data_IF_896456955547
#
_entry.id   IF_896456955547
#
_cell.length_a   1.000
_cell.length_b   1.000
_cell.length_c   1.000
_cell.angle_alpha   90.00
_cell.angle_beta   90.00
_cell.angle_gamma   90.00
#
_symmetry.space_group_name_H-M   'P 1'
#
loop_
_entity.id
_entity.type
_entity.pdbx_description
1 polymer ?
#
# COMPACT_ATOMS: atom_id res chain seq x y z
N UNK A 1 -37.94 -43.12 -54.30
CA UNK A 1 -37.09 -42.75 -53.17
C UNK A 1 -35.84 -41.79 -53.47
N UNK A 2 -35.14 -41.93 -54.01
CA UNK A 2 -33.77 -41.27 -54.48
C UNK A 2 -34.14 -39.59 -54.88
N UNK A 3 -34.77 -38.96 -55.00
CA UNK A 3 -35.01 -37.75 -55.18
C UNK A 3 -35.34 -36.79 -54.66
N UNK A 4 -36.45 -37.40 -53.36
CA UNK A 4 -36.57 -36.68 -52.08
C UNK A 4 -35.46 -36.97 -50.55
N UNK A 5 -34.79 -37.48 -51.00
CA UNK A 5 -33.29 -37.76 -50.17
C UNK A 5 -32.54 -36.27 -50.61
N UNK A 6 -32.10 -36.19 -51.98
CA UNK A 6 -31.46 -35.07 -52.11
C UNK A 6 -32.49 -33.46 -51.90
N UNK A 7 -33.51 -33.11 -51.67
CA UNK A 7 -34.33 -32.08 -51.47
C UNK A 7 -34.00 -32.08 -49.92
N UNK A 8 -34.39 -33.29 -49.31
CA UNK A 8 -34.37 -33.06 -47.92
C UNK A 8 -32.56 -32.77 -47.16
N UNK A 9 -31.25 -33.10 -48.17
CA UNK A 9 -30.40 -32.78 -47.77
C UNK A 9 -30.04 -31.21 -48.22
N UNK A 10 -30.20 -31.01 -49.26
CA UNK A 10 -30.13 -29.67 -49.83
C UNK A 10 -31.17 -28.58 -48.98
N UNK A 11 -32.17 -28.54 -48.22
CA UNK A 11 -32.71 -28.02 -46.61
C UNK A 11 -31.64 -28.17 -46.01
N UNK A 12 -31.12 -29.15 -45.44
CA UNK A 12 -30.28 -29.66 -44.51
C UNK A 12 -28.85 -28.66 -44.09
N UNK A 13 -28.46 -27.95 -46.06
CA UNK A 13 -26.96 -26.95 -45.90
C UNK A 13 -27.41 -25.39 -45.92
N UNK A 14 -29.10 -25.08 -45.59
CA UNK A 14 -29.22 -23.93 -45.05
C UNK A 14 -29.75 -23.40 -43.73
N UNK A 15 -29.63 -24.73 -42.96
CA UNK A 15 -29.36 -24.51 -41.59
C UNK A 15 -27.90 -24.12 -40.73
N UNK A 16 -27.15 -23.47 -41.86
CA UNK A 16 -26.02 -22.92 -41.67
C UNK A 16 -26.07 -21.75 -40.57
N UNK A 17 -26.51 -22.06 -39.24
CA UNK A 17 -25.89 -20.87 -38.10
C UNK A 17 -26.01 -19.36 -38.85
N UNK A 18 -27.22 -18.82 -38.61
CA UNK A 18 -27.09 -17.30 -38.53
C UNK A 18 -26.44 -17.37 -36.79
N UNK A 19 -25.48 -17.25 -36.58
CA UNK A 19 -25.05 -16.56 -35.37
C UNK A 19 -25.15 -15.42 -34.90
N UNK A 20 -26.33 -14.84 -33.61
CA UNK A 20 -26.41 -13.89 -33.77
C UNK A 20 -25.51 -13.09 -33.22
N UNK A 21 -25.22 -12.02 -33.40
CA UNK A 21 -24.29 -10.59 -33.31
C UNK A 21 -24.42 -10.43 -32.34
N UNK A 22 -24.21 -10.54 -31.15
CA UNK A 22 -24.53 -10.01 -29.75
C UNK A 22 -23.01 -8.96 -29.32
N UNK A 23 -23.72 -8.15 -28.77
CA UNK A 23 -22.52 -6.89 -28.18
C UNK A 23 -22.70 -7.13 -26.95
N UNK A 24 -21.37 -7.23 -26.80
CA UNK A 24 -21.08 -8.23 -25.02
C UNK A 24 -19.81 -6.60 -24.29
N UNK A 25 -20.25 -6.19 -23.21
CA UNK A 25 -19.32 -5.07 -22.71
C UNK A 25 -18.56 -6.40 -22.06
N UNK A 26 -17.03 -5.90 -22.30
CA UNK A 26 -16.10 -6.70 -21.27
C UNK A 26 -15.10 -5.63 -21.06
N UNK A 27 -15.00 -6.00 -19.70
CA UNK A 27 -13.92 -5.07 -18.64
C UNK A 27 -13.16 -6.01 -17.99
N UNK A 28 -11.45 -5.60 -18.91
CA UNK A 28 -10.66 -6.32 -18.76
C UNK A 28 -9.29 -5.17 -18.20
N UNK A 29 -8.12 -6.11 -17.73
CA UNK A 29 -6.85 -5.13 -17.30
C UNK A 29 -6.21 -5.62 -18.86
N UNK A 30 -5.71 -4.17 -18.50
CA UNK A 30 -4.90 -3.41 -19.76
C UNK A 30 -2.86 -3.18 -19.01
N UNK A 31 -2.34 -3.63 -19.45
CA UNK A 31 -1.08 -3.37 -19.21
C UNK A 31 -0.07 -2.24 -19.83
N UNK A 32 0.09 -0.95 -20.11
CA UNK A 32 0.35 -0.23 -20.60
C UNK A 32 2.31 -0.11 -20.00
N UNK A 33 2.97 -0.29 -21.29
CA UNK A 33 4.49 0.25 -21.33
C UNK A 33 4.86 1.38 -20.84
N UNK A 34 5.10 1.93 -20.04
CA UNK A 34 5.94 3.37 -19.87
C UNK A 34 7.50 3.86 -20.41
N UNK A 35 8.42 4.58 -20.82
CA UNK A 35 9.51 4.69 -20.66
C UNK A 35 9.46 5.79 -20.41
N UNK A 36 10.45 6.44 -19.41
CA UNK A 36 10.78 7.68 -18.24
C UNK A 36 12.46 8.13 -18.29
N UNK A 37 12.90 9.01 -19.68
CA UNK A 37 14.35 9.15 -19.70
C UNK A 37 15.00 9.49 -17.86
N UNK A 38 16.09 9.31 -17.51
CA UNK A 38 16.38 10.04 -16.19
C UNK A 38 16.38 11.03 -15.97
N UNK A 39 17.01 12.16 -17.41
CA UNK A 39 16.41 13.80 -17.71
C UNK A 39 14.81 14.19 -17.02
N UNK A 40 14.64 13.38 -17.61
CA UNK A 40 12.69 14.08 -17.53
C UNK A 40 12.59 13.19 -15.71
N UNK A 41 12.50 12.08 -15.32
CA UNK A 41 12.78 11.83 -13.82
C UNK A 41 13.18 13.53 -12.86
N UNK A 42 14.00 13.26 -12.58
CA UNK A 42 14.58 14.20 -12.33
C UNK A 42 14.77 15.85 -12.70
N UNK A 43 13.76 16.16 -13.39
CA UNK A 43 13.34 17.33 -13.29
C UNK A 43 12.44 17.85 -11.79
N UNK A 44 12.68 19.44 -10.94
CA UNK A 44 12.29 19.78 -10.30
C UNK A 44 10.91 19.78 -9.41
N UNK A 45 10.97 18.78 -8.55
CA UNK A 45 9.15 18.76 -8.42
C UNK A 45 8.76 20.45 -7.51
N UNK A 46 7.62 20.41 -8.42
CA UNK A 46 6.99 22.11 -7.65
C UNK A 46 5.37 21.51 -7.60
N UNK A 47 4.70 22.43 -6.37
CA UNK A 47 3.01 22.30 -6.40
C UNK A 47 2.63 22.38 -7.25
N UNK A 48 1.55 21.72 -7.91
CA UNK A 48 0.25 22.09 -9.09
C UNK A 48 -0.78 22.22 -8.39
N UNK A 49 -1.86 22.71 -9.01
CA UNK A 49 -3.35 22.65 -9.19
C UNK A 49 -3.88 21.57 -8.61
N UNK A 50 -4.50 21.59 -7.34
CA UNK A 50 -5.67 20.39 -7.22
C UNK A 50 -5.70 19.39 -7.58
N UNK A 51 -5.68 18.19 -7.56
CA UNK A 51 -6.59 17.08 -8.23
C UNK A 51 -7.09 16.50 -7.64
N UNK A 52 -8.72 15.58 -8.44
CA UNK A 52 -9.05 14.47 -7.82
C UNK A 52 -8.77 13.61 -7.46
N UNK A 53 -9.13 12.67 -6.40
CA UNK A 53 -8.46 11.28 -6.25
C UNK A 53 -8.85 10.09 -7.42
N UNK A 54 -7.80 9.31 -8.24
CA UNK A 54 -8.65 8.56 -8.73
C UNK A 54 -7.67 6.99 -8.54
N UNK A 55 -6.42 6.79 -8.15
CA UNK A 55 -6.16 6.01 -7.69
C UNK A 55 -5.68 5.84 -6.30
N UNK A 56 -5.86 6.74 -5.49
CA UNK A 56 -5.30 6.51 -3.77
C UNK A 56 -4.21 5.42 -3.50
N UNK A 57 -3.16 5.67 -2.73
CA UNK A 57 -2.00 4.56 -2.73
C UNK A 57 -2.58 4.90 -0.59
N UNK A 58 -0.93 4.95 -0.51
CA UNK A 58 -0.86 5.42 0.66
C UNK A 58 -1.27 6.49 1.26
N UNK A 59 -1.53 6.66 2.89
CA UNK A 59 -2.15 7.38 3.75
C UNK A 59 -0.79 7.85 4.77
N UNK A 60 -0.90 9.79 4.64
CA UNK A 60 0.37 9.73 5.96
C UNK A 60 -0.44 11.15 6.64
N UNK A 61 -0.46 11.53 7.69
CA UNK A 61 -0.77 13.19 8.34
C UNK A 61 1.06 13.33 9.00
N UNK A 62 0.13 14.57 8.76
CA UNK A 62 1.30 15.56 9.81
C UNK A 62 0.99 16.47 9.97
N UNK A 63 0.79 16.75 11.53
CA UNK A 63 0.07 17.78 11.91
C UNK A 63 -1.87 18.09 11.66
N UNK A 64 -2.19 19.26 10.96
CA UNK A 64 -3.41 19.32 10.13
C UNK A 64 -3.17 18.86 8.94
N UNK A 65 -2.12 18.39 8.16
CA UNK A 65 -1.99 17.98 6.85
C UNK A 65 -2.20 16.85 6.84
N UNK A 66 -2.66 16.63 5.35
CA UNK A 66 -3.20 15.16 4.73
C UNK A 66 -2.50 15.25 4.08
N UNK A 67 -1.73 14.20 3.74
CA UNK A 67 -0.89 12.90 2.08
C UNK A 67 -1.44 12.06 1.89
N UNK A 68 -1.59 11.72 0.60
CA UNK A 68 -2.61 11.01 -0.30
C UNK A 68 -1.74 10.40 -1.31
N UNK A 69 -0.98 9.64 -1.21
CA UNK A 69 -0.28 9.01 -2.63
C UNK A 69 -1.19 8.91 -3.38
N UNK A 70 -1.32 9.24 -4.55
CA UNK A 70 -1.66 8.91 -5.99
C UNK A 70 -0.53 8.18 -6.86
N UNK A 71 -1.28 6.27 -6.60
CA UNK A 71 -0.39 5.62 -6.94
C UNK A 71 0.69 6.01 -8.39
N UNK A 72 1.95 6.29 -8.49
CA UNK A 72 3.15 6.12 -9.13
C UNK A 72 2.68 7.64 -10.30
N UNK A 73 1.74 8.19 -9.28
CA UNK A 73 2.10 9.86 -10.39
C UNK A 73 2.30 10.95 -9.37
N UNK A 74 2.25 10.68 -7.94
CA UNK A 74 2.34 12.05 -6.86
C UNK A 74 1.43 11.70 -5.42
N UNK A 75 1.22 12.96 -5.12
CA UNK A 75 0.84 13.04 -3.79
C UNK A 75 -0.01 14.19 -3.80
N UNK A 76 -1.16 13.94 -3.11
CA UNK A 76 -2.68 14.79 -3.11
C UNK A 76 -2.30 15.67 -1.34
N UNK A 77 -2.64 16.78 -1.24
CA UNK A 77 -1.82 17.32 -0.46
C UNK A 77 -3.59 18.37 -0.17
N UNK A 78 -4.07 17.96 1.68
CA UNK A 78 -5.13 18.56 2.23
C UNK A 78 -4.67 19.04 3.33
N UNK A 79 -5.32 20.56 3.60
CA UNK A 79 -5.23 21.24 4.72
C UNK A 79 -6.96 20.36 5.56
N UNK A 80 -6.70 19.79 6.69
CA UNK A 80 -7.43 18.65 7.65
C UNK A 80 -7.59 19.54 8.86
N UNK A 81 -7.39 20.57 9.09
CA UNK A 81 -8.00 21.59 9.80
C UNK A 81 -9.50 21.33 10.98
N UNK A 82 -10.40 21.43 9.79
CA UNK A 82 -11.49 21.02 9.82
C UNK A 82 -11.50 19.06 9.38
N UNK A 83 -11.51 18.12 9.97
CA UNK A 83 -11.66 16.77 9.55
C UNK A 83 -13.42 16.83 8.72
N UNK A 84 -14.70 17.51 8.96
CA UNK A 84 -15.67 17.52 8.47
C UNK A 84 -15.88 18.27 7.54
N UNK A 85 -14.72 18.83 6.73
CA UNK A 85 -14.44 20.05 5.57
C UNK A 85 -13.31 20.01 5.69
N UNK A 86 -12.66 18.81 4.51
CA UNK A 86 -11.29 18.92 4.57
C UNK A 86 -10.68 19.59 3.52
N UNK A 87 -10.01 20.40 2.74
CA UNK A 87 -9.88 21.57 1.86
C UNK A 87 -8.53 20.86 0.76
N UNK A 88 -8.98 20.64 -0.09
CA UNK A 88 -7.47 20.00 -1.57
C UNK A 88 -6.71 21.92 -1.77
N UNK A 89 -5.34 21.45 -1.35
CA UNK A 89 -4.25 22.56 -1.43
C UNK A 89 -3.77 22.67 -2.47
N UNK A 90 -3.01 21.11 -2.77
CA UNK A 90 -2.13 21.08 -4.01
C UNK A 90 -1.93 19.69 -4.49
N UNK A 91 -1.53 19.41 -5.80
CA UNK A 91 -1.09 18.15 -6.03
C UNK A 91 0.62 17.98 -6.56
N UNK A 92 1.32 17.36 -5.89
CA UNK A 92 2.91 17.21 -6.47
C UNK A 92 3.10 15.77 -7.11
N UNK A 93 3.12 16.14 -8.51
CA UNK A 93 4.00 15.25 -9.55
C UNK A 93 5.12 14.80 -9.25
N UNK A 94 5.05 13.55 -9.15
CA UNK A 94 6.48 12.80 -8.71
C UNK A 94 6.27 11.30 -9.28
N UNK A 95 7.16 11.05 -10.18
CA UNK A 95 6.90 10.08 -10.74
C UNK A 95 7.01 8.99 -10.17
N UNK A 96 6.54 7.46 -10.29
CA UNK A 96 6.60 6.43 -9.39
C UNK A 96 6.87 6.60 -7.92
N UNK A 97 6.32 7.25 -7.60
CA UNK A 97 5.58 7.66 -5.95
C UNK A 97 4.63 6.13 -5.57
N UNK A 98 5.26 5.64 -4.55
CA UNK A 98 4.21 4.79 -3.38
C UNK A 98 4.25 4.84 -2.36
N UNK A 99 5.57 5.94 -1.76
CA UNK A 99 5.48 5.77 0.06
C UNK A 99 6.32 7.34 0.01
N UNK A 100 5.61 7.94 1.56
CA UNK A 100 6.30 8.76 1.83
C UNK A 100 6.20 8.71 3.36
N UNK A 101 7.46 9.65 4.03
CA UNK A 101 7.71 9.83 5.49
C UNK A 101 7.80 11.38 5.76
N UNK A 102 7.43 12.26 6.76
CA UNK A 102 7.39 13.39 7.06
C UNK A 102 8.08 13.70 8.57
N UNK A 103 9.36 14.58 8.25
CA UNK A 103 9.73 14.70 9.25
C UNK A 103 9.77 16.65 9.54
N UNK A 104 9.47 17.37 10.21
CA UNK A 104 9.06 18.51 10.58
C UNK A 104 8.82 19.09 9.65
N UNK A 105 9.45 19.75 8.86
CA UNK A 105 8.69 20.71 7.81
C UNK A 105 9.19 19.82 6.49
N UNK A 106 10.16 18.52 6.24
CA UNK A 106 10.45 18.19 4.98
C UNK A 106 9.79 16.81 4.94
N UNK A 107 9.22 16.73 3.79
CA UNK A 107 8.76 15.66 3.26
C UNK A 107 9.72 14.49 2.09
N UNK A 108 9.93 13.19 2.69
CA UNK A 108 10.04 12.54 1.94
C UNK A 108 9.55 11.30 1.18
N UNK A 109 9.83 10.96 0.11
CA UNK A 109 9.06 10.16 -0.90
C UNK A 109 10.08 9.67 -2.19
N UNK A 110 9.52 8.58 -2.20
CA UNK A 110 10.18 7.47 -3.39
C UNK A 110 9.91 8.10 -4.76
N UNK A 111 10.67 7.82 -5.88
CA UNK A 111 11.09 8.48 -7.40
C UNK A 111 11.60 7.76 -7.42
N UNK A 112 11.12 6.46 -8.01
CA UNK A 112 12.16 5.25 -8.41
C UNK A 112 13.09 4.99 -7.88
N UNK A 113 14.10 5.45 -8.20
CA UNK A 113 16.02 5.14 -7.58
C UNK A 113 15.87 6.01 -7.08
N UNK A 114 15.28 7.40 -6.91
CA UNK A 114 15.88 8.10 -6.10
C UNK A 114 14.66 8.54 -4.82
N UNK A 115 15.06 8.97 -3.66
CA UNK A 115 14.80 9.44 -2.78
C UNK A 115 14.85 11.12 -2.79
N UNK A 116 13.45 12.00 -3.51
CA UNK A 116 13.30 13.27 -2.96
C UNK A 116 12.88 13.56 -1.23
N UNK A 117 13.80 14.73 -1.06
CA UNK A 117 13.36 15.63 0.00
C UNK A 117 12.69 17.14 -1.04
N UNK A 118 11.26 17.07 0.04
CA UNK A 118 10.16 18.51 -0.65
C UNK A 118 10.22 18.95 0.89
N UNK A 119 10.74 20.60 0.93
CA UNK A 119 10.41 21.28 1.82
C UNK A 119 9.10 21.81 2.03
N UNK A 120 7.95 21.23 2.69
CA UNK A 120 6.57 21.41 2.95
C UNK A 120 6.24 22.95 3.74
N UNK A 121 7.44 23.38 4.30
CA UNK A 121 6.77 24.59 5.52
C UNK A 121 5.36 25.52 4.88
N UNK A 122 5.87 25.66 3.33
CA UNK A 122 4.30 26.04 3.28
C UNK A 122 4.03 24.83 1.70
N UNK A 123 2.69 24.84 2.21
CA UNK A 123 2.08 23.58 1.80
C UNK A 123 1.27 24.47 0.27
N UNK A 124 1.33 25.27 0.06
CA UNK A 124 1.08 25.77 -1.54
C UNK A 124 2.22 26.26 -1.96
N UNK A 125 3.29 26.18 -1.48
CA UNK A 125 4.48 26.15 -2.88
C UNK A 125 5.90 25.26 -1.67
N UNK A 126 5.69 24.56 -1.82
CA UNK A 126 6.35 22.97 -1.78
C UNK A 126 7.26 22.56 -3.01
N UNK A 127 8.43 22.57 -2.54
CA UNK A 127 9.23 22.36 -3.39
C UNK A 127 10.50 21.23 -2.98
N UNK A 128 11.41 20.74 -3.80
CA UNK A 128 12.17 19.73 -3.71
C UNK A 128 13.68 20.82 -3.89
N UNK A 129 13.86 19.93 -2.22
CA UNK A 129 15.48 20.75 -1.79
C UNK A 129 16.50 20.13 -2.56
N UNK A 130 16.13 18.93 -1.93
CA UNK A 130 17.03 17.67 -2.24
C UNK A 130 16.50 15.99 -3.26
N UNK A 131 17.62 15.38 -3.50
CA UNK A 131 17.60 14.21 -4.45
C UNK A 131 19.08 13.42 -4.34
N UNK A 132 18.44 12.13 -3.15
CA UNK A 132 19.71 11.45 -2.89
C UNK A 132 19.03 9.75 -3.74
N UNK A 133 19.82 9.51 -4.63
CA UNK A 133 19.85 7.86 -5.01
C UNK A 133 19.73 6.96 -3.73
N UNK A 134 18.26 5.64 -3.65
CA UNK A 134 18.54 4.86 -2.90
C UNK A 134 19.36 3.63 -3.61
N UNK A 135 19.92 3.12 -4.81
CA UNK A 135 21.11 2.30 -5.22
C UNK A 135 19.54 1.27 -5.52
N UNK A 136 18.10 1.51 -5.81
CA UNK A 136 17.24 1.01 -5.65
C UNK A 136 17.33 0.75 -7.51
N UNK A 137 17.01 -0.77 -8.10
CA UNK A 137 17.38 -0.77 -9.66
C UNK A 137 16.04 -1.18 -10.54
N UNK A 138 15.00 -2.04 -9.65
CA UNK A 138 13.86 -2.38 -9.81
C UNK A 138 12.36 -2.05 -8.99
N UNK A 139 12.03 -2.62 -9.12
CA UNK A 139 10.26 -2.69 -8.05
C UNK A 139 9.14 -2.85 -8.51
N UNK A 140 8.27 -3.79 -8.13
CA UNK A 140 6.65 -4.08 -8.30
C UNK A 140 6.17 -2.90 -7.01
N UNK A 141 4.77 -2.98 -7.88
CA UNK A 141 3.72 -1.96 -7.39
C UNK A 141 2.79 -3.34 -7.42
N UNK A 142 1.79 -3.66 -6.88
CA UNK A 142 0.51 -4.25 -7.61
C UNK A 142 1.46 -5.52 -8.21
N UNK A 143 0.67 -5.68 -9.16
CA UNK A 143 0.90 -6.50 -10.52
C UNK A 143 1.63 -5.66 -11.52
N UNK A 144 2.30 -4.73 -11.31
CA UNK A 144 2.92 -3.94 -12.32
C UNK A 144 4.91 -3.93 -11.92
N UNK A 145 5.64 -3.94 -12.48
CA UNK A 145 6.97 -4.05 -12.55
C UNK A 145 7.70 -3.04 -13.21
N UNK A 146 8.79 -2.23 -12.46
CA UNK A 146 9.16 -0.93 -13.29
C UNK A 146 10.95 -1.76 -12.99
N UNK A 147 12.27 -1.15 -13.98
CA UNK A 147 13.25 -1.43 -13.91
C UNK A 147 13.94 0.06 -14.38
N UNK A 148 15.47 -0.15 -13.98
CA UNK A 148 16.21 0.86 -14.17
C UNK A 148 17.54 0.32 -15.27
N UNK A 149 17.34 0.92 -16.45
CA UNK A 149 18.62 0.51 -17.29
C UNK A 149 19.61 1.26 -17.53
N UNK A 150 20.55 0.94 -16.77
CA UNK A 150 21.76 2.09 -16.11
C UNK A 150 22.95 2.62 -17.39
N UNK A 151 22.91 1.72 -18.50
CA UNK A 151 23.30 2.04 -19.84
C UNK A 151 22.79 2.53 -20.57
N UNK A 152 21.09 2.68 -20.49
CA UNK A 152 20.66 3.80 -21.38
C UNK A 152 19.37 4.97 -20.59
N UNK A 153 20.21 4.96 -19.56
CA UNK A 153 19.30 5.57 -18.23
C UNK A 153 18.02 6.32 -18.81
N UNK A 154 17.49 5.00 -18.43
CA UNK A 154 15.78 5.17 -18.66
C UNK A 154 15.34 3.80 -17.73
N UNK A 155 14.01 4.63 -17.26
CA UNK A 155 13.27 4.00 -16.46
C UNK A 155 12.28 3.01 -17.68
N UNK A 156 12.00 1.40 -17.25
CA UNK A 156 10.88 0.99 -18.14
C UNK A 156 9.63 1.13 -16.66
N UNK A 157 8.33 0.95 -17.13
CA UNK A 157 7.49 0.80 -15.79
C UNK A 157 5.86 -0.19 -16.75
N UNK A 158 5.26 -0.39 -16.05
CA UNK A 158 4.00 -0.61 -16.41
C UNK A 158 3.16 -0.04 -15.78
N UNK A 159 2.04 0.26 -16.45
CA UNK A 159 0.81 1.01 -15.60
C UNK A 159 -0.25 0.07 -15.96
N UNK A 160 -0.93 -0.31 -14.96
CA UNK A 160 -2.39 -1.10 -15.23
C UNK A 160 -3.46 -0.14 -15.30
N UNK A 161 -4.40 -0.67 -16.06
CA UNK A 161 -5.59 0.43 -16.51
C UNK A 161 -6.64 -0.97 -16.67
N UNK A 162 -8.19 -0.61 -15.93
CA UNK A 162 -8.86 -1.14 -16.06
C UNK A 162 -9.66 -0.46 -17.48
N UNK A 163 -9.72 -1.42 -18.69
CA UNK A 163 -10.39 -0.98 -19.76
C UNK A 163 -11.54 -1.83 -19.82
N UNK A 164 -12.51 -0.99 -20.58
CA UNK A 164 -14.42 -1.80 -20.97
C UNK A 164 -13.90 -1.30 -22.53
N UNK A 165 -14.41 -2.36 -23.14
CA UNK A 165 -14.72 -2.13 -24.59
C UNK A 165 -16.25 -3.32 -25.10
N UNK A 166 -16.84 -2.62 -25.82
CA UNK A 166 -17.88 -3.59 -26.22
C UNK A 166 -17.60 -4.45 -27.49
N UNK A 167 -17.46 -5.98 -27.37
CA UNK A 167 -17.17 -6.42 -28.61
C UNK A 167 -17.95 -7.27 -29.11
N UNK A 168 -18.12 -7.68 -30.64
CA UNK A 168 -19.04 -8.39 -30.70
C UNK A 168 -19.23 -9.64 -30.92
N UNK A 169 -20.03 -10.81 -30.19
CA UNK A 169 -19.28 -12.24 -29.96
C UNK A 169 -21.01 -12.75 -30.72
N UNK A 170 -20.23 -14.49 -30.93
CA UNK A 170 -21.25 -15.23 -30.70
C UNK A 170 -22.05 -15.49 -29.72
N UNK A 171 -23.67 -15.05 -29.47
CA UNK A 171 -24.48 -15.42 -28.58
C UNK A 171 -24.50 -16.98 -28.05
N UNK A 172 -24.03 -18.11 -28.83
CA UNK A 172 -24.49 -19.55 -28.49
C UNK A 172 -22.57 -19.84 -28.28
N UNK A 173 -21.52 -19.27 -28.31
CA UNK A 173 -20.41 -19.75 -28.23
C UNK A 173 -19.79 -20.40 -27.00
N UNK A 174 -19.48 -20.92 -26.52
CA UNK A 174 -18.87 -21.28 -25.41
C UNK A 174 -17.57 -20.80 -24.97
N UNK A 175 -17.21 -20.32 -23.38
CA UNK A 175 -16.63 -19.29 -23.13
C UNK A 175 -14.82 -20.41 -23.43
N UNK A 176 -14.53 -19.80 -24.55
CA UNK A 176 -13.17 -19.99 -24.87
C UNK A 176 -11.68 -19.27 -24.53
N UNK A 177 -12.18 -18.86 -22.94
CA UNK A 177 -11.36 -17.87 -22.44
C UNK A 177 -9.89 -17.75 -22.76
N UNK A 178 -9.59 -16.76 -23.89
CA UNK A 178 -7.63 -16.50 -24.17
C UNK A 178 -7.24 -16.03 -22.58
N UNK A 179 -6.56 -16.71 -22.53
CA UNK A 179 -5.36 -16.91 -20.93
C UNK A 179 -4.97 -15.40 -20.69
N UNK A 180 -5.41 -14.59 -21.29
CA UNK A 180 -5.11 -12.83 -21.50
C UNK A 180 -6.17 -12.15 -20.69
N UNK A 181 -7.83 -12.62 -21.04
CA UNK A 181 -9.04 -11.84 -21.08
C UNK A 181 -9.92 -12.43 -19.60
N UNK A 182 -9.24 -11.66 -18.52
CA UNK A 182 -9.77 -12.34 -17.28
C UNK A 182 -11.03 -11.53 -16.70
N UNK A 183 -12.38 -12.00 -16.74
CA UNK A 183 -13.05 -11.32 -16.32
C UNK A 183 -13.20 -10.13 -15.17
N UNK A 184 -13.28 -8.99 -15.13
CA UNK A 184 -12.97 -8.02 -13.86
C UNK A 184 -14.05 -8.31 -12.73
N UNK A 185 -15.98 -9.13 -12.68
CA UNK A 185 -16.00 -9.40 -11.88
C UNK A 185 -15.66 -10.38 -10.82
N UNK A 186 -15.68 -9.22 -9.85
CA UNK A 186 -15.17 -9.69 -8.11
C UNK A 186 -13.52 -9.47 -7.95
N UNK A 187 -12.82 -8.34 -8.56
CA UNK A 187 -11.67 -7.74 -8.05
C UNK A 187 -11.30 -6.66 -8.40
N UNK A 188 -11.47 -5.56 -7.12
CA UNK A 188 -10.89 -4.02 -7.22
C UNK A 188 -9.34 -4.34 -7.69
N UNK A 189 -9.19 -2.62 -8.13
CA UNK A 189 -7.18 -2.72 -8.58
C UNK A 189 -6.74 -3.47 -7.04
N UNK A 190 -5.95 -4.31 -7.49
CA UNK A 190 -5.39 -4.79 -5.96
C UNK A 190 -3.69 -4.44 -6.00
N UNK A 191 -3.89 -3.34 -4.64
CA UNK A 191 -2.99 -3.43 -3.97
C UNK A 191 -2.46 -3.93 -3.57
N UNK A 192 -1.92 -4.65 -3.78
CA UNK A 192 -0.82 -5.93 -2.98
C UNK A 192 0.60 -5.13 -2.98
N UNK A 193 0.73 -5.00 -1.71
CA UNK A 193 2.22 -4.04 -1.84
C UNK A 193 3.19 -4.60 -1.97
N UNK A 194 3.95 -4.83 -2.82
CA UNK A 194 5.44 -5.16 -3.15
C UNK A 194 6.36 -3.86 -3.90
N UNK A 195 7.25 -4.07 -3.55
CA UNK A 195 8.75 -3.74 -3.62
C UNK A 195 9.79 -3.45 -4.47
N UNK A 196 11.01 -2.51 -4.01
CA UNK A 196 11.98 -2.73 -4.91
C UNK A 196 12.70 -3.74 -4.69
N UNK A 197 13.58 -4.14 -5.69
CA UNK A 197 14.58 -5.59 -5.46
C UNK A 197 15.95 -4.86 -6.00
N UNK A 198 16.80 -5.45 -4.97
CA UNK A 198 18.36 -5.60 -6.08
C UNK A 198 19.29 -6.28 -4.88
N UNK A 199 20.49 -7.22 -4.89
CA UNK A 199 21.31 -7.49 -4.10
C UNK A 199 22.41 -6.89 -3.61
N UNK A 200 23.20 -7.11 -2.79
CA UNK A 200 24.35 -6.81 -2.53
C UNK A 200 25.56 -5.91 -1.84
N UNK A 201 25.77 -5.82 -0.47
CA UNK A 201 27.06 -5.92 0.69
C UNK A 201 27.97 -4.35 0.51
N UNK A 202 28.65 -4.16 1.64
CA UNK A 202 29.73 -3.38 2.34
C UNK A 202 29.53 -2.30 3.18
N UNK A 203 30.63 -2.24 4.02
CA UNK A 203 30.18 -2.06 5.47
C UNK A 203 31.03 -0.75 6.08
N UNK A 204 30.20 -0.43 7.43
CA UNK A 204 30.54 0.36 8.63
C UNK A 204 30.87 1.99 8.17
N UNK A 205 30.72 3.02 9.34
CA UNK A 205 31.12 3.35 10.69
C UNK A 205 30.12 4.13 11.30
N UNK A 206 29.32 4.47 12.23
CA UNK A 206 28.92 4.99 13.16
C UNK A 206 29.52 6.78 13.83
N UNK A 207 28.62 7.43 14.10
CA UNK A 207 28.68 8.24 15.62
C UNK A 207 27.35 9.06 16.00
N UNK A 208 27.20 9.66 16.89
CA UNK A 208 26.04 9.89 17.91
C UNK A 208 24.91 10.92 17.97
N UNK A 209 23.71 10.86 18.46
CA UNK A 209 22.71 11.99 17.95
C UNK A 209 22.97 13.21 18.78
N UNK A 210 21.86 14.61 19.19
CA UNK A 210 20.18 14.15 19.91
C UNK A 210 19.38 15.35 19.25
N UNK A 211 18.03 14.85 19.91
CA UNK A 211 16.72 15.62 20.04
C UNK A 211 16.57 17.00 19.27
N UNK A 212 14.85 16.70 19.17
CA UNK A 212 14.29 17.89 18.84
C UNK A 212 13.21 17.78 17.37
N UNK A 213 12.70 16.75 16.82
CA UNK A 213 11.75 16.67 15.85
C UNK A 213 10.97 16.22 16.17
N UNK A 214 9.58 16.49 15.30
CA UNK A 214 8.29 15.60 14.76
C UNK A 214 7.88 14.99 13.58
N UNK A 215 7.96 13.80 13.91
CA UNK A 215 7.67 13.37 12.82
C UNK A 215 6.11 12.65 12.47
N UNK A 216 5.25 13.06 11.29
CA UNK A 216 4.14 12.67 11.04
C UNK A 216 3.73 10.99 11.39
N UNK A 217 2.29 10.64 10.81
CA UNK A 217 1.68 9.14 11.02
C UNK A 217 1.49 8.39 10.06
N UNK A 218 2.12 7.40 9.31
CA UNK A 218 1.67 6.62 8.03
C UNK A 218 0.81 5.63 8.18
N UNK A 219 -0.17 4.84 7.00
CA UNK A 219 -0.94 4.08 7.71
C UNK A 219 -0.42 2.58 8.00
N UNK A 220 -0.94 1.61 8.21
CA UNK A 220 -0.60 0.17 7.84
C UNK A 220 0.45 -0.44 7.47
N UNK A 221 0.20 0.08 6.11
CA UNK A 221 1.00 0.22 4.78
C UNK A 221 1.95 0.58 4.49
N UNK A 222 3.09 1.52 5.77
CA UNK A 222 3.93 2.13 5.86
C UNK A 222 5.18 1.22 5.62
N UNK A 223 6.35 1.84 4.33
CA UNK A 223 7.51 1.01 4.35
C UNK A 223 8.80 2.21 4.34
N UNK A 224 8.38 3.31 5.13
CA UNK A 224 9.22 4.67 5.56
C UNK A 224 8.53 4.79 6.95
N UNK A 225 9.81 4.68 7.81
CA UNK A 225 9.60 4.57 8.67
C UNK A 225 11.03 5.81 9.34
N UNK A 226 10.72 6.45 10.23
CA UNK A 226 11.15 7.44 10.80
C UNK A 226 11.45 7.35 12.41
N UNK A 227 12.61 7.58 13.04
CA UNK A 227 12.99 7.32 14.42
C UNK A 227 14.04 8.06 14.27
N UNK A 228 13.72 9.21 15.62
CA UNK A 228 15.16 10.07 15.50
C UNK A 228 15.32 10.44 14.08
N UNK A 229 16.59 10.68 13.95
CA UNK A 229 17.20 11.65 13.07
C UNK A 229 17.83 10.36 12.27
N UNK A 230 16.96 8.76 11.34
CA UNK A 230 17.56 8.06 10.99
C UNK A 230 15.53 7.92 10.24
N UNK A 231 15.83 7.73 8.95
CA UNK A 231 14.72 7.30 7.80
C UNK A 231 15.08 5.98 7.10
N UNK A 232 14.54 4.91 7.60
CA UNK A 232 14.22 3.59 7.11
C UNK A 232 13.41 3.25 6.12
N UNK A 233 13.39 2.68 4.86
CA UNK A 233 12.92 2.56 3.46
C UNK A 233 12.82 0.98 3.66
N UNK A 234 12.07 0.60 3.89
CA UNK A 234 12.00 -1.06 3.02
C UNK A 234 11.93 -0.90 1.87
N UNK A 235 12.51 -2.42 0.94
CA UNK A 235 11.86 -2.71 -0.26
C UNK A 235 11.69 -4.21 0.36
N UNK A 236 11.85 -5.15 -0.84
CA UNK A 236 11.37 -6.32 -0.99
C UNK A 236 12.30 -7.29 -0.26
N UNK A 237 13.89 -7.22 -0.14
CA UNK A 237 15.24 -7.69 -0.31
C UNK A 237 15.87 -6.89 0.64
N UNK A 238 15.70 -5.70 1.21
CA UNK A 238 16.41 -4.75 2.00
C UNK A 238 15.43 -3.79 2.84
N UNK A 239 16.50 -3.48 3.90
CA UNK A 239 16.40 -2.09 4.79
C UNK A 239 17.08 -1.30 4.01
N UNK A 240 16.92 0.08 3.98
CA UNK A 240 18.11 1.12 3.35
C UNK A 240 17.61 2.46 4.53
N UNK A 241 18.55 2.76 4.96
CA UNK A 241 18.72 3.47 5.91
C UNK A 241 19.50 4.73 5.40
N UNK A 242 18.62 6.43 5.41
CA UNK A 242 19.37 7.79 5.43
C UNK A 242 19.29 8.18 6.87
N UNK A 243 20.52 9.05 7.16
CA UNK A 243 20.61 10.14 7.72
C UNK A 243 20.18 11.37 7.72
N UNK A 244 19.06 11.46 8.54
CA UNK A 244 18.20 12.74 8.00
C UNK A 244 18.55 13.58 9.72
N UNK A 245 19.64 13.72 9.73
CA UNK A 245 20.17 14.97 10.54
C UNK A 245 20.13 16.49 10.48
N UNK A 246 20.61 16.92 9.08
CA UNK A 246 19.67 17.62 8.12
C UNK A 246 18.89 17.17 7.17
N UNK A 247 17.81 17.72 7.79
CA UNK A 247 16.41 16.56 7.02
C UNK A 247 16.22 17.21 5.98
N UNK A 248 17.20 18.35 5.53
CA UNK A 248 16.94 18.87 3.39
C UNK A 248 17.51 18.27 3.13
N UNK A 249 18.69 16.95 3.85
CA UNK A 249 19.87 16.53 2.81
C UNK A 249 19.96 15.35 3.62
N UNK A 250 18.72 14.61 3.58
CA UNK A 250 18.98 13.16 3.83
C UNK A 250 20.45 12.22 3.07
N UNK A 251 21.49 11.55 3.61
CA UNK A 251 22.76 11.20 3.68
C UNK A 251 22.05 9.69 3.10
N UNK A 252 22.56 8.63 2.54
CA UNK A 252 22.45 7.43 2.03
C UNK A 252 23.47 6.58 3.20
N UNK A 253 22.99 5.66 3.80
CA UNK A 253 23.39 4.96 5.06
C UNK A 253 23.59 3.93 4.74
N UNK A 254 23.36 2.65 5.44
CA UNK A 254 24.11 1.53 5.40
C UNK A 254 22.39 0.75 4.69
N UNK A 255 22.85 -0.31 3.94
CA UNK A 255 21.85 -1.19 3.37
C UNK A 255 21.63 -2.42 4.60
N UNK A 256 20.96 -2.88 4.40
CA UNK A 256 20.43 -4.34 5.24
C UNK A 256 20.09 -5.40 4.66
N UNK A 257 19.83 -6.30 4.05
CA UNK A 257 19.22 -7.32 3.25
C UNK A 257 18.46 -8.22 4.16
N UNK A 258 17.18 -8.49 3.82
CA UNK A 258 16.20 -9.13 4.26
C UNK A 258 15.57 -10.05 3.29
N UNK A 259 15.08 -11.22 4.18
CA UNK A 259 14.77 -12.16 2.98
C UNK A 259 13.71 -13.18 2.44
N UNK A 260 12.70 -12.32 3.28
CA UNK A 260 11.51 -12.79 3.39
C UNK A 260 10.49 -12.05 2.47
N UNK A 261 10.59 -11.36 1.47
CA UNK A 261 9.50 -10.50 0.88
C UNK A 261 9.25 -9.18 1.61
N UNK A 262 9.65 -8.50 2.22
CA UNK A 262 9.16 -7.38 2.71
C UNK A 262 7.97 -6.48 2.37
N UNK A 263 7.01 -6.29 3.25
CA UNK A 263 5.57 -5.28 3.16
C UNK A 263 5.43 -4.18 3.65
N UNK A 264 5.71 -4.20 5.11
CA UNK A 264 5.87 -3.17 6.07
C UNK A 264 6.59 -2.77 7.10
N UNK A 265 6.42 -1.76 7.41
CA UNK A 265 7.91 -1.50 8.63
C UNK A 265 6.46 -0.44 9.89
N UNK A 266 7.22 -0.77 11.09
CA UNK A 266 6.43 -0.42 12.02
C UNK A 266 7.31 0.00 13.04
N UNK A 267 7.58 1.26 13.54
CA UNK A 267 8.49 1.69 14.53
C UNK A 267 8.12 1.16 15.73
N UNK A 268 8.30 0.90 16.55
CA UNK A 268 7.70 1.31 18.39
C UNK A 268 8.86 0.68 19.47
N UNK A 269 8.56 2.31 19.93
CA UNK A 269 10.23 2.66 21.22
C UNK A 269 11.32 2.22 20.26
N UNK A 270 12.05 1.40 20.83
CA UNK A 270 13.54 1.58 20.10
C UNK A 270 13.43 0.21 19.19
N UNK A 271 12.35 -0.07 18.66
CA UNK A 271 12.53 -1.53 18.17
C UNK A 271 11.40 -1.04 16.79
N UNK A 272 11.65 -2.26 15.27
CA UNK A 272 11.31 -1.98 14.15
C UNK A 272 11.04 -3.22 13.97
N UNK A 273 9.54 -3.33 13.62
CA UNK A 273 8.89 -4.73 13.60
C UNK A 273 8.54 -4.40 11.75
N UNK A 274 9.24 -5.59 11.42
CA UNK A 274 8.81 -5.69 9.55
C UNK A 274 8.23 -6.91 9.18
N UNK A 275 7.08 -6.18 8.73
CA UNK A 275 6.36 -7.51 8.10
C UNK A 275 6.38 -8.06 6.63
N UNK A 276 6.31 -9.39 6.44
CA UNK A 276 6.41 -9.86 5.53
C UNK A 276 5.82 -10.61 4.82
N UNK A 277 6.24 -11.22 3.75
CA UNK A 277 4.77 -12.57 3.35
C UNK A 277 5.29 -13.28 4.15
N UNK A 278 5.92 -14.16 5.00
CA UNK A 278 6.34 -15.48 5.59
C UNK A 278 6.79 -15.63 6.95
N UNK A 279 6.35 -13.90 7.36
CA UNK A 279 7.03 -13.45 8.80
C UNK A 279 7.30 -12.54 9.44
N UNK A 280 7.18 -12.15 10.80
CA UNK A 280 7.79 -10.47 10.64
C UNK A 280 9.59 -10.67 11.59
N UNK A 281 10.37 -9.72 10.99
CA UNK A 281 11.60 -9.43 11.89
C UNK A 281 11.22 -8.32 13.05
N UNK A 282 11.96 -8.93 13.67
CA UNK A 282 11.99 -8.02 14.97
C UNK A 282 13.46 -7.31 14.97
N UNK A 283 13.68 -5.96 14.75
CA UNK A 283 14.93 -5.55 15.21
C UNK A 283 15.47 -4.15 16.25
N UNK A 284 16.26 -4.69 16.61
CA UNK A 284 16.77 -3.40 17.77
C UNK A 284 17.48 -2.06 16.77
N UNK A 285 16.75 -0.88 17.56
CA UNK A 285 17.38 0.71 16.98
C UNK A 285 17.86 1.65 17.79
N UNK A 286 18.02 0.83 19.30
CA UNK A 286 18.80 1.69 20.29
C UNK A 286 20.29 2.14 19.83
N UNK A 287 20.86 2.11 18.36
CA UNK A 287 21.24 2.64 17.97
C UNK A 287 20.52 2.59 15.92
N UNK A 288 20.45 3.77 15.85
CA UNK A 288 19.59 3.92 14.89
C UNK A 288 20.21 3.34 13.60
N UNK A 289 21.22 4.29 13.45
CA UNK A 289 22.52 4.07 12.31
C UNK A 289 22.74 2.31 12.27
N UNK A 290 22.61 1.44 13.09
CA UNK A 290 23.27 0.48 13.02
C UNK A 290 21.92 -0.73 13.75
N UNK A 291 20.69 -1.28 12.66
CA UNK A 291 19.75 -1.82 13.34
C UNK A 291 20.28 -3.39 13.40
N UNK A 292 19.97 -3.62 14.92
CA UNK A 292 20.10 -5.23 14.83
C UNK A 292 19.26 -6.22 14.87
N UNK A 293 19.25 -7.29 14.28
CA UNK A 293 18.07 -8.41 14.18
C UNK A 293 18.33 -8.82 15.73
N UNK A 294 17.14 -8.59 16.57
CA UNK A 294 16.92 -9.77 17.46
C UNK A 294 16.29 -11.04 17.91
N UNK A 295 15.16 -11.18 16.40
CA UNK A 295 14.78 -12.73 16.19
C UNK A 295 13.92 -12.57 14.80
N UNK A 296 13.33 -14.04 14.56
CA UNK A 296 12.57 -13.60 13.28
C UNK A 296 11.16 -14.33 13.65
N UNK A 297 9.85 -13.59 13.41
CA UNK A 297 8.94 -14.93 13.80
C UNK A 297 8.31 -15.41 12.55
N UNK A 298 8.40 -16.54 12.10
CA UNK A 298 7.72 -17.06 10.41
C UNK A 298 6.18 -17.75 11.33
N UNK A 299 5.23 -17.67 10.26
CA UNK A 299 4.09 -17.85 10.17
C UNK A 299 3.77 -18.44 9.04
N UNK A 300 2.33 -19.08 8.45
CA UNK A 300 1.79 -19.45 7.03
C UNK A 300 2.00 -18.17 6.08
N UNK A 301 2.41 -18.49 5.10
CA UNK A 301 2.49 -17.32 4.08
C UNK A 301 1.19 -16.38 4.01
N UNK A 302 1.52 -14.93 3.97
CA UNK A 302 0.20 -14.22 4.06
C UNK A 302 0.77 -12.45 3.82
N UNK A 303 0.01 -11.81 3.50
CA UNK A 303 -0.44 -10.40 3.65
C UNK A 303 -0.24 -9.48 5.13
N UNK A 304 0.62 -9.12 5.82
CA UNK A 304 0.50 -8.89 7.17
C UNK A 304 1.02 -7.65 7.47
N UNK A 305 -0.25 -6.37 7.71
CA UNK A 305 0.36 -5.10 8.44
C UNK A 305 0.15 -5.80 10.27
N UNK A 306 1.31 -5.02 11.07
CA UNK A 306 1.34 -5.49 12.00
C UNK A 306 1.65 -3.86 12.51
N UNK A 307 0.77 -4.00 14.19
CA UNK A 307 0.80 -2.91 14.85
C UNK A 307 1.26 -3.45 16.24
N UNK A 308 1.52 -2.98 17.08
CA UNK A 308 2.25 -3.01 18.65
C UNK A 308 1.55 -2.08 19.68
N UNK A 309 1.29 -3.07 20.54
CA UNK A 309 0.89 -2.25 21.68
C UNK A 309 1.31 -2.90 22.92
N UNK A 310 2.33 -2.21 23.58
CA UNK A 310 3.45 -2.89 25.15
C UNK A 310 4.04 -4.16 24.51
N UNK A 311 3.34 -5.39 24.96
CA UNK A 311 3.33 -6.74 24.81
C UNK A 311 3.22 -7.61 23.43
N UNK A 312 1.96 -6.89 23.03
CA UNK A 312 1.54 -7.73 22.41
C UNK A 312 1.78 -7.03 20.79
N UNK A 313 1.99 -7.80 19.91
CA UNK A 313 2.09 -7.31 17.98
C UNK A 313 0.69 -7.81 18.31
N UNK A 314 -0.53 -7.28 17.31
CA UNK A 314 -1.47 -7.54 16.10
C UNK A 314 -1.14 -8.11 14.66
N UNK A 315 -1.43 -8.75 13.62
CA UNK A 315 -0.68 -9.35 12.80
C UNK A 315 -1.77 -9.99 12.19
N UNK A 316 -2.49 -9.26 11.27
CA UNK A 316 -3.43 -9.69 10.02
C UNK A 316 -3.25 -11.04 8.85
N UNK A 317 -3.19 -12.17 9.51
CA UNK A 317 -3.14 -12.96 8.02
C UNK A 317 -4.55 -13.13 6.89
N UNK A 318 -3.79 -13.36 5.92
CA UNK A 318 -4.91 -13.36 4.48
C UNK A 318 -4.41 -14.23 4.09
N UNK A 319 -5.58 -15.63 3.39
CA UNK A 319 -5.26 -16.95 2.84
C UNK A 319 -5.46 -16.99 1.83
N UNK A 320 -4.84 -16.19 0.76
CA UNK A 320 -5.86 -16.06 -0.84
C UNK A 320 -4.48 -16.54 -1.49
N UNK A 321 -4.79 -16.83 -2.89
CA UNK A 321 -3.69 -17.36 -4.02
C UNK A 321 -3.07 -16.42 -4.41
N UNK A 322 -3.07 -15.06 -4.14
CA UNK A 322 -1.70 -14.05 -4.43
C UNK A 322 -1.34 -14.00 -3.24
N UNK A 323 -1.95 -13.63 -2.12
CA UNK A 323 -0.93 -13.74 -0.84
C UNK A 323 -1.65 -14.86 0.54
N UNK A 324 -0.45 -15.86 0.25
CA UNK A 324 -0.74 -16.50 1.37
C UNK A 324 -0.65 -18.10 0.71
N UNK A 325 -1.45 -19.07 1.24
CA UNK A 325 -1.88 -20.29 0.55
C UNK A 325 -3.33 -20.83 0.16
N UNK A 326 -3.71 -20.76 -1.00
CA UNK A 326 -5.54 -20.61 -1.15
C UNK A 326 -6.21 -21.59 -0.33
N UNK A 327 -7.27 -20.95 0.52
CA UNK A 327 -7.51 -22.21 1.29
C UNK A 327 -7.70 -22.23 2.67
N UNK A 328 -6.68 -21.41 2.97
CA UNK A 328 -6.04 -20.89 4.52
C UNK A 328 -7.18 -20.15 4.83
N UNK A 329 -7.05 -20.38 6.56
CA UNK A 329 -8.53 -19.24 7.13
C UNK A 329 -7.85 -17.79 7.36
N UNK A 330 -8.75 -16.78 6.99
CA UNK A 330 -8.21 -15.53 7.53
C UNK A 330 -8.02 -15.22 9.02
N UNK A 331 -6.69 -14.95 9.56
CA UNK A 331 -6.97 -14.48 11.10
C UNK A 331 -6.44 -13.80 11.38
N UNK A 332 -6.86 -13.01 12.48
CA UNK A 332 -6.13 -11.77 13.17
C UNK A 332 -4.91 -12.49 14.61
N UNK A 333 -4.27 -12.94 14.07
CA UNK A 333 -3.24 -13.25 15.62
C UNK A 333 -2.69 -12.13 15.90
N UNK A 334 -2.48 -12.56 17.62
CA UNK A 334 -2.11 -11.83 18.73
C UNK A 334 -1.01 -12.89 18.80
N UNK A 335 0.07 -11.64 18.77
CA UNK A 335 1.92 -12.60 18.98
C UNK A 335 2.12 -11.85 20.55
N UNK A 336 2.58 -12.78 21.53
CA UNK A 336 3.01 -12.45 22.77
C UNK A 336 4.37 -11.96 21.94
N UNK A 337 4.97 -10.25 22.33
CA UNK A 337 6.10 -10.27 22.44
C UNK A 337 6.51 -9.53 23.66
N UNK A 338 6.56 -9.91 24.50
CA UNK A 338 7.30 -9.56 25.85
C UNK A 338 8.54 -10.31 25.85
N UNK A 339 8.81 -11.36 25.46
CA UNK A 339 10.31 -11.35 24.95
C UNK A 339 10.47 -11.11 23.16
N UNK A 340 11.12 -9.87 23.08
CA UNK A 340 11.64 -9.74 21.66
C UNK A 340 12.32 -10.84 20.96
N UNK A 341 12.98 -11.35 21.65
CA UNK A 341 13.82 -12.86 21.28
C UNK A 341 13.50 -13.88 20.98
N UNK A 342 11.89 -13.57 21.71
CA UNK A 342 11.23 -15.36 21.00
C UNK A 342 9.58 -14.98 21.50
N UNK A 343 9.06 -14.40 20.00
CA UNK A 343 7.79 -13.93 19.96
C UNK A 343 6.85 -15.33 19.94
N UNK A 344 5.97 -15.58 20.19
CA UNK A 344 4.99 -16.52 20.32
C UNK A 344 3.45 -16.24 20.29
N UNK A 345 2.50 -17.00 19.26
CA UNK A 345 1.25 -16.61 19.22
C UNK A 345 0.67 -17.04 19.98
N UNK A 346 0.07 -16.02 20.92
CA UNK A 346 -0.95 -16.16 21.97
C UNK A 346 -1.99 -16.45 21.74
N UNK A 347 -3.09 -16.06 20.61
CA UNK A 347 -4.20 -16.23 20.46
C UNK A 347 -4.28 -16.02 18.80
N UNK A 348 -5.04 -16.84 18.15
CA UNK A 348 -5.59 -16.47 17.13
C UNK A 348 -7.26 -16.21 16.69
N UNK A 349 -7.76 -15.17 15.91
CA UNK A 349 -9.51 -14.95 15.53
C UNK A 349 -9.77 -15.07 14.76
N UNK A 350 -10.59 -16.03 14.11
CA UNK A 350 -10.92 -15.40 12.67
C UNK A 350 -11.46 -14.19 12.03
N UNK A 351 -10.84 -13.87 11.56
CA UNK A 351 -11.89 -12.64 10.45
C UNK A 351 -11.50 -12.94 9.33
N UNK A 352 -12.54 -11.70 8.28
CA UNK A 352 -12.54 -12.38 6.65
C UNK A 352 -12.08 -11.24 6.31
N UNK A 353 -11.04 -11.45 4.95
CA UNK A 353 -10.21 -10.42 3.61
C UNK A 353 -10.21 -9.73 4.43
N UNK A 354 -8.90 -9.25 5.19
CA UNK A 354 -7.78 -8.30 5.89
C UNK A 354 -6.98 -7.73 5.16
N UNK A 355 -6.64 -6.44 5.00
CA UNK A 355 -6.40 -5.67 4.36
C UNK A 355 -5.35 -4.73 5.03
N UNK A 356 -5.85 -4.06 6.43
CA UNK A 356 -5.18 -3.29 7.33
C UNK A 356 -5.24 -2.82 8.46
N UNK A 357 -4.66 -2.27 9.50
CA UNK A 357 -4.67 -2.39 10.76
C UNK A 357 -4.32 -1.29 11.13
N UNK A 358 -4.90 -0.63 12.51
CA UNK A 358 -4.76 0.08 13.44
C UNK A 358 -4.77 0.28 14.51
N UNK A 359 -4.09 0.64 15.97
CA UNK A 359 -3.91 0.70 17.16
C UNK A 359 -4.13 2.34 17.97
N UNK A 360 -4.88 2.00 18.39
CA UNK A 360 -4.98 3.57 19.20
C UNK A 360 -5.58 2.80 21.09
N UNK A 361 -4.47 2.63 21.40
CA UNK A 361 -4.87 1.98 22.66
C UNK A 361 -6.49 2.15 23.72
N UNK A 362 -7.32 1.66 24.18
CA UNK A 362 -7.47 0.11 23.36
C UNK A 362 -8.45 -0.41 22.34
N UNK A 363 -8.69 0.77 21.69
CA UNK A 363 -9.47 0.37 20.19
C UNK A 363 -8.44 -0.13 19.05
N UNK A 364 -8.83 -1.47 18.11
CA UNK A 364 -7.88 -1.64 17.70
C UNK A 364 -9.13 -1.60 16.01
N UNK A 365 -8.08 -1.62 15.13
CA UNK A 365 -9.10 -1.44 13.91
C UNK A 365 -8.80 -2.93 12.51
N UNK A 366 -9.57 -3.08 12.10
CA UNK A 366 -9.04 -4.34 11.33
C UNK A 366 -10.15 -3.39 9.59
N UNK A 367 -9.31 -3.23 9.11
CA UNK A 367 -9.80 -3.13 7.37
C UNK A 367 -9.92 -4.55 6.81
N UNK A 368 -11.38 -4.59 6.50
CA UNK A 368 -11.54 -6.02 6.28
C UNK A 368 -12.45 -6.34 4.56
N UNK A 369 -11.75 -5.49 3.77
CA UNK A 369 -12.58 -5.09 2.11
C UNK A 369 -14.04 -5.20 2.46
N UNK A 370 -14.27 -6.21 1.47
CA UNK A 370 -15.54 -6.21 1.21
C UNK A 370 -16.85 -6.25 3.02
N UNK A 371 -16.37 -6.88 3.55
CA UNK A 371 -16.88 -6.71 4.73
C UNK A 371 -16.66 -5.61 5.86
N UNK A 372 -15.79 -4.41 5.17
CA UNK A 372 -16.23 -3.18 5.81
C UNK A 372 -14.98 -2.88 6.79
N UNK A 373 -14.69 -2.35 7.53
CA UNK A 373 -14.37 -1.69 8.73
C UNK A 373 -14.57 -2.26 10.04
N UNK A 374 -13.94 -3.00 11.03
CA UNK A 374 -14.62 -3.19 12.37
C UNK A 374 -13.27 -2.83 13.42
N UNK A 375 -14.25 -2.88 14.48
CA UNK A 375 -13.90 -1.81 15.49
C UNK A 375 -13.52 -2.89 16.52
N UNK A 376 -12.65 -3.26 17.21
CA UNK A 376 -12.15 -3.93 18.35
C UNK A 376 -11.68 -3.48 19.39
N UNK A 377 -12.01 -4.06 20.90
CA UNK A 377 -11.86 -3.48 22.48
C UNK A 377 -10.63 -4.77 21.94
N UNK A 378 -9.22 -4.03 22.09
CA UNK A 378 -8.04 -4.43 22.35
C UNK A 378 -7.50 -4.46 24.24
N UNK A 379 -8.34 -4.24 24.99
CA UNK A 379 -8.16 -4.02 26.21
C UNK A 379 -7.53 -5.26 26.82
N UNK A 380 -8.14 -6.23 26.92
CA UNK A 380 -8.15 -8.00 26.56
C UNK A 380 -7.44 -8.62 25.59
N UNK A 381 -6.20 -8.50 25.60
CA UNK A 381 -5.47 -9.22 23.88
C UNK A 381 -6.14 -10.49 23.89
N UNK A 382 -6.38 -11.60 24.91
CA UNK A 382 -6.39 -12.74 24.49
C UNK A 382 -8.24 -12.82 24.74
N UNK A 383 -9.05 -12.07 24.56
CA UNK A 383 -10.98 -11.83 24.52
C UNK A 383 -10.80 -10.68 23.74
N UNK A 384 -10.32 -10.77 22.65
CA UNK A 384 -10.56 -9.24 21.65
C UNK A 384 -12.35 -9.67 21.15
N UNK A 385 -13.05 -8.65 21.51
CA UNK A 385 -14.27 -8.94 20.93
C UNK A 385 -14.66 -7.10 19.93
N UNK A 386 -15.53 -7.60 18.94
CA UNK A 386 -15.54 -6.67 17.70
C UNK A 386 -17.08 -5.62 18.76
N UNK A 387 -16.49 -4.70 18.76
CA UNK A 387 -17.45 -3.82 18.99
C UNK A 387 -18.71 -3.01 17.65
N UNK A 388 -18.14 -3.24 16.68
CA UNK A 388 -18.83 -2.65 15.80
C UNK A 388 -18.04 -3.22 14.03
N UNK A 389 -18.88 -3.42 13.29
CA UNK A 389 -19.09 -3.36 11.91
C UNK A 389 -19.11 -2.31 10.92
N UNK A 390 -18.32 -1.92 9.88
CA UNK A 390 -19.33 -1.07 8.99
C UNK A 390 -18.53 -1.78 7.42
N UNK A 391 -20.32 -2.08 7.28
CA UNK A 391 -19.88 -2.64 5.64
C UNK A 391 -19.89 -1.69 4.41
N UNK A 392 -20.05 -0.56 4.86
CA UNK A 392 -19.70 0.18 3.34
C UNK A 392 -18.96 1.11 3.25
N UNK A 393 -17.83 0.92 4.01
CA UNK A 393 -16.57 0.84 3.49
C UNK A 393 -15.27 -0.25 3.00
N UNK A 394 -15.25 -0.20 1.68
CA UNK A 394 -14.21 -1.13 1.31
C UNK A 394 -13.01 -0.64 1.67
N UNK A 395 -12.62 -1.04 3.17
CA UNK A 395 -11.26 -0.21 3.66
C UNK A 395 -10.33 -1.15 3.48
N UNK A 396 -8.78 -0.32 2.89
CA UNK A 396 -7.97 -1.27 2.88
C UNK A 396 -6.31 -0.31 3.70
N UNK A 397 -6.39 0.60 3.98
CA UNK A 397 -5.74 0.75 5.45
C UNK A 397 -6.79 2.05 6.30
N UNK A 398 -6.06 2.25 7.49
CA UNK A 398 -6.73 3.13 8.35
C UNK A 398 -5.53 4.18 9.37
N UNK A 399 -5.79 5.10 10.00
CA UNK A 399 -5.02 6.12 10.40
C UNK A 399 -5.40 6.64 11.95
N UNK A 400 -5.78 5.41 13.29
CA UNK A 400 -6.02 6.15 14.13
C UNK A 400 -5.35 7.76 14.68
N UNK A 401 -6.39 8.56 15.50
CA UNK A 401 -5.63 10.11 15.57
C UNK A 401 -6.33 10.50 16.79
N UNK A 402 -6.46 9.63 17.82
CA UNK A 402 -6.87 10.04 19.32
C UNK A 402 -8.57 10.26 19.32
N UNK A 403 -9.08 11.02 18.22
CA UNK A 403 -9.95 11.02 18.26
C UNK A 403 -10.70 11.41 16.75
N UNK A 404 -10.06 11.15 15.93
CA UNK A 404 -10.37 10.84 14.42
C UNK A 404 -9.80 9.90 13.97
N UNK A 405 -10.42 9.13 13.00
CA UNK A 405 -9.68 8.20 12.36
C UNK A 405 -10.14 8.03 10.94
N UNK A 406 -8.82 7.84 10.15
CA UNK A 406 -9.01 7.98 9.13
C UNK A 406 -8.98 6.67 8.24
N UNK A 407 -9.71 6.46 7.20
CA UNK A 407 -10.36 5.34 6.59
C UNK A 407 -10.10 5.26 4.85
N UNK A 408 -9.49 4.97 3.96
CA UNK A 408 -8.93 5.00 3.11
C UNK A 408 -10.36 3.48 2.19
N UNK A 409 -11.02 3.72 1.14
CA UNK A 409 -11.26 2.65 0.63
C UNK A 409 -11.24 2.76 -0.81
N UNK A 410 -11.85 1.88 -1.48
CA UNK A 410 -12.03 1.86 -3.07
C UNK A 410 -12.79 3.00 -3.90
N UNK A 411 -13.42 4.08 -3.17
CA UNK A 411 -13.77 4.66 -3.53
C UNK A 411 -13.61 6.57 -2.73
N UNK A 412 -12.39 6.64 -2.08
CA UNK A 412 -12.26 7.17 -0.94
C UNK A 412 -12.16 7.43 0.39
N UNK A 413 -11.22 8.46 0.40
CA UNK A 413 -10.79 8.77 2.19
C UNK A 413 -12.07 9.06 2.96
N UNK A 414 -12.21 8.40 3.89
CA UNK A 414 -13.52 8.49 4.74
C UNK A 414 -12.74 8.85 6.24
N UNK A 415 -13.28 10.07 6.78
CA UNK A 415 -13.00 10.66 8.12
C UNK A 415 -14.42 10.40 9.19
N UNK A 416 -14.04 9.41 10.16
CA UNK A 416 -14.99 9.42 11.35
C UNK A 416 -14.32 9.67 12.54
N UNK A 417 -15.46 10.04 13.68
CA UNK A 417 -14.82 11.16 14.95
C UNK A 417 -15.57 9.44 15.53
N UNK A 418 -14.15 8.85 16.34
CA UNK A 418 -14.32 7.99 17.14
C UNK A 418 -13.96 7.82 18.51
N UNK A 419 -14.35 9.44 19.19
CA UNK A 419 -14.04 9.56 20.65
C UNK A 419 -15.13 9.41 21.53
N UNK A 420 -16.32 8.17 20.95
CA UNK A 420 -16.87 7.19 21.45
C UNK A 420 -16.44 6.04 20.62
N UNK A 421 -15.47 4.77 20.76
CA UNK A 421 -14.69 3.85 19.87
C UNK A 421 -16.58 3.12 19.58
N UNK A 422 -17.88 2.98 20.50
CA UNK A 422 -18.39 1.85 20.52
C UNK A 422 -19.87 2.67 19.15
N UNK A 423 -19.74 3.50 18.52
CA UNK A 423 -20.15 4.56 18.00
C UNK A 423 -19.72 5.88 17.11
N UNK A 424 -18.53 5.46 15.84
CA UNK A 424 -18.20 5.98 14.94
C UNK A 424 -19.45 7.30 14.29
N UNK A 425 -18.64 8.39 14.06
CA UNK A 425 -19.50 9.28 13.51
C UNK A 425 -19.34 9.57 12.12
N UNK A 426 -19.15 9.53 10.54
CA UNK A 426 -18.86 10.24 9.85
C UNK A 426 -18.95 11.47 9.93
N UNK A 427 -17.82 12.08 9.79
CA UNK A 427 -17.21 13.49 9.21
C UNK A 427 -17.24 13.99 7.82
N UNK A 428 -16.50 12.95 7.34
CA UNK A 428 -16.42 13.40 5.46
C UNK A 428 -16.16 12.45 5.06
N UNK A 429 -16.16 12.53 3.87
CA UNK A 429 -15.48 12.04 2.40
C UNK A 429 -15.00 12.62 1.92
N UNK A 430 -13.72 11.96 1.31
CA UNK A 430 -12.67 12.86 -0.07
C UNK A 430 -13.24 11.85 -1.35
N UNK A 431 -13.95 12.19 -1.95
CA UNK A 431 -14.29 10.90 -3.00
C UNK A 431 -13.25 10.60 -4.32
N UNK A 432 -12.71 9.48 -4.25
CA UNK A 432 -11.77 8.73 -5.49
C UNK A 432 -13.09 8.43 -6.75
N UNK A 433 -12.46 9.15 -7.69
CA UNK A 433 -13.21 9.17 -8.75
C UNK A 433 -12.97 7.81 -9.96
N UNK A 434 -13.42 7.02 -10.57
CA UNK A 434 -13.32 5.96 -11.43
C UNK A 434 -12.06 6.43 -12.47
N UNK A 435 -11.03 6.13 -13.05
CA UNK A 435 -10.47 6.53 -14.34
C UNK A 435 -11.71 5.91 -15.59
N UNK A 436 -12.15 7.13 -16.12
CA UNK A 436 -12.49 6.44 -17.72
C UNK A 436 -12.13 5.99 -18.45
#
# INVERSE_FOLDING_TARGET
MKSNLLILILSLLYLTSCTDNCEQTRTYRKYTSVQLALSDLRQPITSGAPQSLVEPGKLYVKDQYLFIVEVKKGIHVFDNSNPSNPKAISFLPIPGNVDIAVRDNILYADSYIDLVALDISNPTAIKEVNRTETGFTNGSVGRTYWSYDKQNMKIYDQREEIATETVKTDCEGTFNVLPYLVPIAWFGRYYESFAFADVASGSNTSVKAPTGSTTGTGGSMARFAITDNQLYVVNSASLQLFDITDPTKPAKGKTVTLNWNVETIFPYRTNLFIGTTTGMYIYDIANPSEPKQLSAFSHVRSCDPVVVHENYAYVTLRGTSTCGVAGTQDVLDVIDISSLSSPRVAKSYPIETPYGLGIDYPTLFVCQGNKGLSVFNASNPLDLKVQQTFANVNAFDVIPLSKTLLTIGKDGLYQYDYSNPAALRLLSKIDAHQAN
#
